data_IF_657399933594
#
_entry.id   IF_657399933594
#
_cell.length_a   1.000
_cell.length_b   1.000
_cell.length_c   1.000
_cell.angle_alpha   90.00
_cell.angle_beta   90.00
_cell.angle_gamma   90.00
#
_symmetry.space_group_name_H-M   'P 1'
#
loop_
_entity.id
_entity.type
_entity.pdbx_description
1 polymer ?
#
# COMPACT_ATOMS: atom_id res chain seq x y z
N UNK A 1 -4.61 34.22 27.32
CA UNK A 1 -4.57 33.49 28.58
C UNK A 1 -3.36 32.91 29.01
N UNK A 2 -2.46 33.48 30.02
CA UNK A 2 -1.61 33.22 30.57
C UNK A 2 -0.70 32.19 30.63
N UNK A 3 -0.24 31.38 29.86
CA UNK A 3 0.92 30.48 30.18
C UNK A 3 1.66 30.51 31.34
N UNK A 4 1.15 29.69 32.07
CA UNK A 4 1.69 29.94 33.91
C UNK A 4 3.05 28.81 32.95
N UNK A 5 4.36 29.82 33.00
CA UNK A 5 5.84 28.61 32.70
C UNK A 5 6.19 28.28 34.40
N UNK A 6 6.14 27.46 34.80
CA UNK A 6 6.74 27.09 36.13
C UNK A 6 7.85 27.81 36.71
N UNK A 7 8.98 27.81 35.41
CA UNK A 7 10.25 29.00 36.27
C UNK A 7 9.79 30.75 36.43
N UNK A 8 8.96 30.98 35.53
CA UNK A 8 8.52 32.23 35.77
C UNK A 8 7.80 32.47 36.67
N UNK A 9 7.40 31.86 37.79
CA UNK A 9 6.33 31.93 38.71
C UNK A 9 7.49 32.03 39.60
N UNK A 10 8.62 31.12 39.74
CA UNK A 10 9.52 30.87 40.72
C UNK A 10 10.21 31.80 40.91
N UNK A 11 10.77 32.55 39.47
CA UNK A 11 11.77 33.42 39.25
C UNK A 11 11.13 35.07 39.52
N UNK A 12 10.29 35.28 40.49
CA UNK A 12 9.59 36.48 40.11
C UNK A 12 10.96 37.86 40.79
N UNK A 13 11.65 38.66 39.58
CA UNK A 13 12.94 39.15 39.70
C UNK A 13 14.15 38.53 38.52
N UNK A 14 13.99 38.11 38.05
CA UNK A 14 14.90 37.20 37.30
C UNK A 14 15.21 37.16 35.32
N UNK A 15 14.52 38.69 35.27
CA UNK A 15 14.27 38.83 33.53
C UNK A 15 15.44 38.53 33.02
N UNK A 16 16.80 38.60 33.40
CA UNK A 16 17.63 38.15 31.96
C UNK A 16 17.92 37.10 31.88
N UNK A 17 17.49 35.93 33.34
CA UNK A 17 17.53 34.81 33.25
C UNK A 17 16.87 33.78 32.78
N UNK A 18 15.44 34.60 32.75
CA UNK A 18 14.14 33.76 31.80
C UNK A 18 14.82 34.71 30.02
N UNK A 19 15.06 35.58 29.78
CA UNK A 19 15.44 35.85 28.75
C UNK A 19 16.38 34.95 28.22
N UNK A 20 18.08 34.98 28.86
CA UNK A 20 18.83 33.61 28.43
C UNK A 20 17.88 32.63 28.23
N UNK A 21 17.34 31.96 29.04
CA UNK A 21 16.81 30.98 29.00
C UNK A 21 15.96 30.64 27.71
N UNK A 22 14.87 31.62 27.21
CA UNK A 22 14.64 31.72 26.31
C UNK A 22 15.68 31.59 24.66
N UNK A 23 16.21 32.43 24.77
CA UNK A 23 17.65 32.33 24.04
C UNK A 23 18.01 30.87 23.63
N UNK A 24 18.71 30.26 24.35
CA UNK A 24 19.25 29.08 24.67
C UNK A 24 17.96 28.35 23.92
N UNK A 25 17.00 28.11 24.45
CA UNK A 25 15.64 27.23 23.92
C UNK A 25 15.57 26.81 22.47
N UNK A 26 15.50 28.65 22.09
CA UNK A 26 15.46 28.97 20.88
C UNK A 26 16.50 28.65 19.88
N UNK A 27 17.99 28.78 20.03
CA UNK A 27 18.96 28.03 19.48
C UNK A 27 19.21 26.79 19.35
N UNK A 28 18.85 26.00 20.59
CA UNK A 28 18.44 24.22 20.88
C UNK A 28 17.63 24.49 19.56
N UNK A 29 16.75 24.69 19.46
CA UNK A 29 15.52 24.25 18.76
C UNK A 29 16.00 24.32 17.13
N UNK A 30 16.61 25.25 16.92
CA UNK A 30 16.85 26.10 15.60
C UNK A 30 18.03 25.18 15.27
N UNK A 31 18.89 24.43 16.19
CA UNK A 31 20.13 23.82 16.01
C UNK A 31 19.69 22.07 15.85
N UNK A 32 18.83 21.46 16.41
CA UNK A 32 17.62 20.13 16.30
C UNK A 32 17.78 20.09 15.24
N UNK A 33 16.37 21.27 14.47
CA UNK A 33 15.90 21.25 13.70
C UNK A 33 16.64 21.34 11.67
N UNK A 34 17.87 21.74 12.41
CA UNK A 34 18.88 21.96 11.69
C UNK A 34 19.77 19.88 11.56
N UNK A 35 19.69 19.83 12.40
CA UNK A 35 20.78 18.66 12.61
C UNK A 35 19.34 17.01 12.06
N UNK A 36 18.06 17.60 12.11
CA UNK A 36 17.60 16.71 10.98
C UNK A 36 17.39 16.99 9.68
N UNK A 37 17.14 18.26 9.33
CA UNK A 37 17.33 18.29 8.22
C UNK A 37 18.74 17.67 6.86
N UNK A 38 19.62 18.13 8.15
CA UNK A 38 20.78 17.75 7.54
C UNK A 38 20.99 16.38 7.40
N UNK A 39 20.77 15.16 8.35
CA UNK A 39 20.60 13.96 8.61
C UNK A 39 19.67 12.97 7.50
N UNK A 40 17.94 14.37 6.76
CA UNK A 40 17.23 14.06 5.88
C UNK A 40 17.69 13.93 4.83
N UNK A 41 18.73 14.94 4.48
CA UNK A 41 19.18 15.39 3.25
C UNK A 41 20.49 14.41 2.78
N UNK A 42 21.47 13.81 4.38
CA UNK A 42 22.15 12.67 4.08
C UNK A 42 21.66 11.17 3.03
N UNK A 43 20.53 11.10 3.70
CA UNK A 43 19.54 10.19 2.81
C UNK A 43 19.49 10.00 1.62
N UNK A 44 19.43 11.27 0.85
CA UNK A 44 18.86 11.27 -0.15
C UNK A 44 20.29 11.34 -1.42
N UNK A 45 21.31 11.60 -0.63
CA UNK A 45 22.52 11.42 -1.70
C UNK A 45 23.37 10.27 -1.91
N UNK A 46 22.78 9.16 -1.43
CA UNK A 46 22.57 7.21 -1.66
C UNK A 46 21.70 6.86 -0.74
N UNK A 47 20.69 6.58 -1.70
CA UNK A 47 19.71 5.92 -1.10
C UNK A 47 19.77 3.96 -1.89
N UNK A 48 19.70 3.10 -0.47
CA UNK A 48 19.67 2.21 -0.64
C UNK A 48 18.87 1.37 -1.56
N UNK A 49 19.07 0.53 -1.77
CA UNK A 49 18.13 -0.12 -3.20
C UNK A 49 17.85 -1.22 -2.16
N UNK A 50 16.17 -1.61 -2.64
CA UNK A 50 15.25 -2.29 -1.43
C UNK A 50 15.86 -3.68 -1.70
N UNK A 51 15.83 -4.45 -0.28
CA UNK A 51 16.57 -5.98 -0.04
C UNK A 51 15.61 -6.72 -0.78
N UNK A 52 16.10 -8.04 -0.44
CA UNK A 52 15.49 -9.34 -1.80
C UNK A 52 14.48 -9.70 -1.09
N UNK A 53 13.92 -9.71 -0.02
CA UNK A 53 12.90 -9.89 0.75
C UNK A 53 11.80 -8.49 0.98
N UNK A 54 11.77 -7.87 -0.32
CA UNK A 54 11.06 -6.51 -0.18
C UNK A 54 10.96 -5.63 1.21
N UNK A 55 11.60 -5.62 2.22
CA UNK A 55 11.36 -5.50 3.39
C UNK A 55 11.87 -3.81 3.41
N UNK A 56 11.45 -2.75 4.41
CA UNK A 56 12.88 -1.72 4.89
C UNK A 56 13.72 -1.73 4.19
N UNK A 57 14.55 -0.41 4.09
CA UNK A 57 15.87 -0.40 4.51
C UNK A 57 16.52 -0.23 5.12
N UNK A 58 17.55 -0.23 5.63
CA UNK A 58 18.37 -0.03 6.88
C UNK A 58 17.82 1.72 7.34
N UNK A 59 18.62 2.25 6.58
CA UNK A 59 17.82 3.66 6.45
C UNK A 59 17.22 4.07 6.86
N UNK A 60 16.05 3.35 6.22
CA UNK A 60 14.52 3.56 6.91
C UNK A 60 14.54 3.28 8.08
N UNK A 61 15.00 2.19 8.54
CA UNK A 61 14.64 1.49 9.44
C UNK A 61 15.19 2.17 10.92
N UNK A 62 16.75 2.31 10.66
CA UNK A 62 17.12 3.49 11.66
C UNK A 62 16.74 4.83 12.25
N UNK A 63 16.20 5.63 10.55
CA UNK A 63 16.08 6.77 11.19
C UNK A 63 14.51 6.61 11.69
N UNK A 64 13.71 5.74 11.30
CA UNK A 64 12.24 5.66 12.04
C UNK A 64 12.48 5.21 13.42
N UNK A 65 13.53 4.42 13.98
CA UNK A 65 13.60 4.54 15.12
C UNK A 65 14.14 5.49 16.10
N UNK A 66 15.12 6.91 15.10
CA UNK A 66 15.57 7.95 15.58
C UNK A 66 14.11 8.97 15.76
N UNK A 67 13.16 8.55 14.54
CA UNK A 67 11.96 9.37 14.85
C UNK A 67 11.32 9.10 16.25
N UNK A 68 11.39 8.08 16.26
CA UNK A 68 10.46 7.46 17.73
C UNK A 68 11.01 7.83 18.81
N UNK A 69 12.33 7.44 19.00
CA UNK A 69 12.81 8.17 19.58
C UNK A 69 12.39 9.83 20.58
N UNK A 70 13.30 10.23 19.08
CA UNK A 70 12.18 12.38 19.37
C UNK A 70 11.22 12.22 19.98
N UNK A 71 9.91 11.79 19.31
CA UNK A 71 8.75 11.90 19.84
C UNK A 71 8.36 11.62 20.77
N UNK A 72 8.44 10.39 21.38
CA UNK A 72 8.85 9.86 22.68
C UNK A 72 9.44 10.75 23.85
N UNK A 73 10.07 11.92 23.79
CA UNK A 73 10.97 12.31 24.41
C UNK A 73 10.53 13.64 24.48
N UNK A 74 9.02 14.18 23.66
CA UNK A 74 8.40 15.26 23.71
C UNK A 74 6.83 14.83 23.99
N UNK A 75 6.80 13.64 24.44
CA UNK A 75 5.13 12.86 25.19
C UNK A 75 5.88 13.33 26.37
N UNK A 76 6.55 13.13 27.14
CA UNK A 76 7.61 13.43 28.80
C UNK A 76 7.10 15.31 28.70
N UNK A 77 7.50 16.03 27.96
CA UNK A 77 7.41 17.62 28.12
C UNK A 77 6.15 18.24 28.73
N UNK A 78 6.20 19.44 29.43
CA UNK A 78 5.45 20.36 29.94
C UNK A 78 4.45 21.54 29.34
N UNK A 79 5.59 21.31 27.92
CA UNK A 79 4.68 22.23 27.26
C UNK A 79 3.16 22.12 26.65
N UNK A 80 2.69 23.22 26.50
CA UNK A 80 1.48 23.52 26.13
C UNK A 80 0.87 22.73 24.59
N UNK A 81 0.04 22.34 24.87
CA UNK A 81 -0.47 21.53 23.81
C UNK A 81 -0.15 21.86 22.27
N UNK A 82 -0.52 23.36 22.25
CA UNK A 82 -0.74 23.54 20.62
C UNK A 82 0.58 24.07 20.40
N UNK A 83 2.09 24.45 21.28
CA UNK A 83 3.24 24.60 20.91
C UNK A 83 3.31 23.34 20.37
N UNK A 84 2.90 21.88 21.36
CA UNK A 84 3.68 20.72 21.45
C UNK A 84 3.15 19.83 19.49
N UNK A 85 1.85 20.73 19.30
CA UNK A 85 1.51 20.14 18.03
C UNK A 85 2.10 20.59 17.01
N UNK A 86 2.50 22.05 16.91
CA UNK A 86 3.45 22.64 15.65
C UNK A 86 4.24 21.89 15.90
N UNK A 87 5.21 21.93 16.85
CA UNK A 87 6.80 21.19 16.86
C UNK A 87 6.57 19.50 16.29
N UNK A 88 5.92 19.04 16.60
CA UNK A 88 5.65 17.38 16.03
C UNK A 88 5.26 17.98 14.51
N UNK A 89 4.33 18.63 13.93
CA UNK A 89 4.26 18.64 12.68
C UNK A 89 5.44 19.26 11.81
N UNK A 90 6.61 19.74 12.51
CA UNK A 90 7.16 20.57 11.59
C UNK A 90 8.52 19.57 11.72
N UNK A 91 8.76 18.56 13.32
CA UNK A 91 9.33 17.60 12.69
C UNK A 91 9.12 16.34 11.80
N UNK A 92 8.30 15.86 12.16
CA UNK A 92 7.42 15.31 10.90
C UNK A 92 7.44 15.47 9.45
N UNK A 93 7.24 16.33 9.30
CA UNK A 93 7.74 16.52 7.84
C UNK A 93 9.17 16.87 7.57
N UNK A 94 9.72 17.45 8.29
CA UNK A 94 11.20 17.04 8.44
C UNK A 94 11.93 16.15 7.85
N UNK A 95 11.34 15.01 8.55
CA UNK A 95 11.53 13.42 8.89
C UNK A 95 10.62 12.78 7.24
N UNK A 96 9.57 13.11 7.71
CA UNK A 96 8.81 11.56 6.59
C UNK A 96 8.91 12.19 5.33
N UNK A 97 8.42 13.28 5.24
CA UNK A 97 8.28 13.60 3.65
C UNK A 97 9.53 13.04 2.77
N UNK A 98 10.98 13.63 3.12
CA UNK A 98 12.32 12.94 2.63
C UNK A 98 12.59 11.28 2.62
N UNK A 99 11.99 10.75 3.75
CA UNK A 99 11.89 8.97 3.86
C UNK A 99 10.88 8.57 3.07
N UNK A 100 9.78 9.22 2.75
CA UNK A 100 9.03 9.10 1.53
C UNK A 100 9.69 8.98 0.08
N UNK A 101 10.06 10.19 -0.22
CA UNK A 101 11.00 10.31 -1.26
C UNK A 101 12.30 9.62 -1.63
N UNK A 102 12.98 8.92 -0.31
CA UNK A 102 13.83 7.94 -0.72
C UNK A 102 13.01 6.28 -0.80
N UNK A 103 12.25 6.41 -0.19
CA UNK A 103 11.24 5.04 -0.34
C UNK A 103 11.09 5.05 -1.98
N UNK A 104 10.34 5.61 -2.51
CA UNK A 104 9.61 6.03 -3.98
C UNK A 104 11.36 6.23 -4.95
N UNK A 105 12.33 6.75 -4.63
CA UNK A 105 13.34 6.63 -5.57
C UNK A 105 14.09 5.06 -5.24
N UNK A 106 14.33 4.70 -4.38
CA UNK A 106 14.52 3.24 -3.86
C UNK A 106 13.67 2.09 -5.18
N UNK A 107 12.27 2.40 -4.77
CA UNK A 107 11.63 1.65 -5.19
C UNK A 107 12.06 1.56 -7.32
N UNK A 108 11.94 3.05 -7.33
CA UNK A 108 12.15 3.35 -9.31
C UNK A 108 12.40 2.32 -10.50
N UNK A 109 13.11 1.35 -10.04
CA UNK A 109 13.81 0.46 -11.03
C UNK A 109 12.51 -1.23 -10.82
N UNK A 110 11.47 -0.94 -9.85
CA UNK A 110 11.34 -2.17 -9.62
C UNK A 110 10.24 -2.68 -10.71
N UNK A 111 9.95 -3.78 -11.14
CA UNK A 111 8.40 -3.53 -11.45
C UNK A 111 7.07 -4.01 -10.60
N UNK A 112 6.38 -3.39 -10.75
CA UNK A 112 4.59 -3.17 -10.30
C UNK A 112 4.91 -3.90 -9.02
N UNK A 113 5.04 -5.20 -9.27
CA UNK A 113 4.73 -5.95 -7.92
C UNK A 113 5.78 -5.99 -6.97
N UNK A 114 6.86 -6.18 -7.22
CA UNK A 114 7.96 -6.11 -6.22
C UNK A 114 8.06 -4.53 -5.80
N UNK A 115 7.66 -3.43 -6.79
CA UNK A 115 7.49 -1.94 -6.02
C UNK A 115 6.57 -1.91 -4.79
N UNK A 116 5.17 -2.16 -5.51
CA UNK A 116 3.92 -1.97 -4.48
C UNK A 116 4.25 -2.96 -3.29
N UNK A 117 4.80 -4.12 -3.13
CA UNK A 117 5.22 -4.40 -2.09
C UNK A 117 6.00 -4.04 -0.65
N UNK A 118 7.01 -3.21 -1.42
CA UNK A 118 8.35 -2.53 -1.09
C UNK A 118 7.70 -1.69 -0.52
N UNK A 119 7.18 -0.53 -0.78
CA UNK A 119 6.22 0.41 -0.75
C UNK A 119 5.22 0.38 -0.03
N UNK A 120 4.33 -0.77 0.62
CA UNK A 120 3.52 -1.23 1.67
C UNK A 120 4.13 -1.51 2.39
N UNK A 121 5.67 -1.93 2.71
CA UNK A 121 6.02 -2.55 3.60
C UNK A 121 7.07 -1.23 4.67
N UNK A 122 7.10 -0.46 3.74
CA UNK A 122 7.83 1.04 3.87
C UNK A 122 6.84 1.55 4.68
N UNK A 123 5.45 1.94 3.76
CA UNK A 123 4.70 2.71 4.29
C UNK A 123 3.29 2.27 5.97
N UNK A 124 3.31 0.76 5.81
CA UNK A 124 3.10 -0.17 7.17
C UNK A 124 4.06 0.45 8.22
N UNK A 125 5.31 0.70 8.02
CA UNK A 125 6.36 0.74 9.33
C UNK A 125 5.78 2.30 9.47
N UNK A 126 5.95 3.02 8.89
CA UNK A 126 5.70 3.77 9.13
C UNK A 126 4.82 4.51 9.73
N UNK A 127 3.87 4.19 9.39
CA UNK A 127 2.56 3.75 9.97
C UNK A 127 2.51 3.57 11.10
N UNK A 128 2.52 2.20 11.38
CA UNK A 128 2.55 1.77 12.74
C UNK A 128 3.71 2.53 13.51
N UNK A 129 4.21 3.07 13.54
CA UNK A 129 5.12 3.92 14.16
C UNK A 129 4.69 4.83 14.50
N UNK A 130 4.11 5.84 13.44
CA UNK A 130 2.91 6.92 14.12
C UNK A 130 1.97 6.77 14.83
N UNK A 131 1.38 5.67 14.63
CA UNK A 131 0.33 5.70 15.12
C UNK A 131 0.33 5.32 17.06
N UNK A 132 1.49 5.43 17.45
CA UNK A 132 1.75 5.54 18.82
C UNK A 132 1.69 7.20 19.98
N UNK A 133 1.66 7.82 18.54
CA UNK A 133 1.48 9.31 19.03
C UNK A 133 0.60 10.44 18.97
N UNK A 134 0.18 11.07 19.47
CA UNK A 134 -1.00 12.48 19.29
C UNK A 134 -0.37 13.17 17.77
N UNK A 135 -1.61 13.44 17.51
CA UNK A 135 -1.32 14.30 16.43
C UNK A 135 -0.65 14.26 15.44
N UNK A 136 -1.06 12.69 15.46
CA UNK A 136 -0.29 12.34 13.86
C UNK A 136 -1.71 11.94 12.82
N UNK A 137 -3.29 12.09 13.00
CA UNK A 137 -4.16 11.72 12.40
C UNK A 137 -3.61 12.33 11.28
N UNK A 138 -3.24 13.50 10.33
CA UNK A 138 -3.65 13.67 9.06
C UNK A 138 -2.23 12.39 8.47
N UNK A 139 -1.02 12.67 8.84
CA UNK A 139 -0.41 11.79 8.47
C UNK A 139 -0.34 10.42 8.21
N UNK A 140 -1.20 9.58 9.23
CA UNK A 140 -1.64 8.34 9.54
C UNK A 140 -2.83 7.83 8.17
N UNK A 141 -3.30 8.70 8.03
CA UNK A 141 -4.47 9.25 6.78
C UNK A 141 -3.99 9.06 5.31
N UNK A 142 -2.93 9.88 4.99
CA UNK A 142 -2.20 9.88 3.95
C UNK A 142 -1.13 9.09 3.75
N UNK A 143 -0.77 8.07 4.91
CA UNK A 143 0.32 7.08 4.89
C UNK A 143 -0.89 5.77 4.32
N UNK A 144 -1.94 5.91 4.74
CA UNK A 144 -3.02 4.57 4.62
C UNK A 144 -3.75 4.69 3.30
N UNK A 145 -4.36 6.18 2.48
CA UNK A 145 -3.98 6.51 0.74
C UNK A 145 -3.12 6.05 0.00
N UNK A 146 -1.54 5.95 0.24
CA UNK A 146 -0.60 5.38 0.20
C UNK A 146 -0.49 3.74 0.35
N UNK A 147 -0.78 3.54 1.03
CA UNK A 147 -1.16 2.08 1.41
C UNK A 147 -1.86 1.16 0.26
N UNK A 148 -3.02 2.00 0.63
CA UNK A 148 -4.15 1.46 -0.14
C UNK A 148 -4.26 1.33 -1.88
N UNK A 149 -3.35 2.59 -2.46
CA UNK A 149 -3.24 2.42 -3.94
C UNK A 149 -2.19 1.66 -4.44
N UNK A 150 -1.29 1.29 -3.17
CA UNK A 150 -0.24 0.10 -3.66
C UNK A 150 -0.84 -1.32 -3.65
N UNK A 151 -1.52 -1.44 -2.24
CA UNK A 151 -2.69 -2.49 -2.49
C UNK A 151 -3.48 -2.98 -3.85
N UNK A 152 -3.74 -1.52 -4.42
CA UNK A 152 -4.53 -2.07 -5.31
C UNK A 152 -3.76 -2.49 -6.54
N UNK A 153 -2.58 -1.86 -6.80
CA UNK A 153 -1.22 -2.50 -7.93
C UNK A 153 -1.37 -4.10 -7.38
N UNK A 154 -0.90 -4.56 -6.21
CA UNK A 154 -0.81 -5.97 -5.84
C UNK A 154 -1.78 -6.96 -6.31
N UNK A 155 -2.81 -6.12 -6.15
CA UNK A 155 -4.67 -6.80 -6.29
C UNK A 155 -4.79 -7.45 -7.84
N UNK A 156 -4.75 -5.84 -8.59
CA UNK A 156 -4.10 -6.22 -9.90
C UNK A 156 -3.15 -7.27 -10.29
N UNK A 157 -2.25 -6.55 -10.08
CA UNK A 157 -1.07 -8.00 -10.53
C UNK A 157 -1.39 -9.27 -10.22
N UNK A 158 -1.79 -9.76 -8.91
CA UNK A 158 -2.00 -11.29 -8.19
C UNK A 158 -3.03 -11.46 -8.92
N UNK A 159 -4.15 -11.07 -9.63
CA UNK A 159 -5.64 -11.05 -10.43
C UNK A 159 -5.31 -11.31 -11.82
N UNK A 160 -4.09 -10.48 -12.32
CA UNK A 160 -3.54 -10.76 -13.94
C UNK A 160 -2.58 -11.90 -13.91
N UNK A 161 -1.86 -12.26 -12.91
CA UNK A 161 -1.26 -13.78 -12.47
C UNK A 161 -1.82 -14.99 -12.36
N UNK A 162 -3.12 -14.75 -11.99
CA UNK A 162 -3.76 -16.18 -11.60
C UNK A 162 -4.82 -15.97 -12.84
N UNK A 163 -5.10 -15.31 -13.63
CA UNK A 163 -5.88 -15.55 -14.46
C UNK A 163 -5.24 -15.87 -16.43
N UNK A 164 -3.66 -15.07 -16.05
CA UNK A 164 -2.90 -15.52 -17.31
C UNK A 164 -2.76 -17.32 -16.82
N UNK A 165 -2.46 -17.66 -15.85
CA UNK A 165 -2.24 -18.92 -15.88
C UNK A 165 -3.30 -20.18 -15.74
N UNK A 166 -4.66 -19.23 -15.65
CA UNK A 166 -6.05 -20.46 -16.45
C UNK A 166 -6.40 -20.24 -17.59
N UNK A 167 -5.87 -18.97 -18.42
CA UNK A 167 -6.27 -18.99 -19.61
C UNK A 167 -7.42 -18.02 -19.68
N UNK A 168 -7.84 -17.11 -18.81
CA UNK A 168 -8.74 -16.75 -18.64
C UNK A 168 -8.60 -14.78 -19.23
N UNK A 169 -7.03 -14.50 -18.82
CA UNK A 169 -7.03 -13.09 -18.93
C UNK A 169 -7.17 -12.78 -20.79
N UNK A 170 -6.48 -13.75 -21.49
CA UNK A 170 -6.29 -13.33 -23.04
C UNK A 170 -8.04 -13.28 -23.82
N UNK A 171 -8.78 -14.09 -23.21
CA UNK A 171 -10.30 -14.03 -23.26
C UNK A 171 -10.79 -13.10 -22.80
N UNK A 172 -11.20 -12.96 -21.81
CA UNK A 172 -11.43 -11.32 -21.35
C UNK A 172 -10.88 -10.55 -21.80
N UNK A 173 -9.79 -10.02 -22.72
CA UNK A 173 -9.30 -9.28 -23.03
C UNK A 173 -9.97 -9.04 -24.51
N UNK A 174 -10.05 -10.19 -25.18
CA UNK A 174 -10.96 -10.20 -26.66
C UNK A 174 -12.53 -10.23 -26.47
N UNK A 175 -12.74 -10.67 -25.09
CA UNK A 175 -14.68 -10.38 -25.11
C UNK A 175 -14.75 -8.58 -24.51
N UNK A 176 -13.75 -8.27 -23.93
CA UNK A 176 -14.04 -6.48 -23.75
C UNK A 176 -13.73 -5.48 -25.01
N UNK A 177 -13.15 -5.94 -26.03
CA UNK A 177 -12.93 -5.02 -27.22
C UNK A 177 -13.62 -5.94 -28.14
N UNK A 178 -13.72 -6.95 -28.22
CA UNK A 178 -15.40 -7.27 -29.44
C UNK A 178 -16.50 -6.19 -29.24
N UNK A 179 -16.35 -6.17 -30.74
CA UNK A 179 -17.74 -5.05 -30.65
C UNK A 179 -19.07 -6.02 -31.99
N UNK A 180 -20.68 -5.62 -31.50
CA UNK A 180 -21.43 -6.57 -31.96
C UNK A 180 -21.47 -6.74 -33.67
N UNK A 181 -20.62 -6.34 -33.99
CA UNK A 181 -20.15 -5.91 -35.56
C UNK A 181 -19.32 -7.10 -36.15
N UNK A 182 -18.85 -7.11 -35.10
CA UNK A 182 -17.58 -8.22 -35.79
C UNK A 182 -17.93 -9.89 -35.57
N UNK A 183 -19.20 -10.15 -35.67
CA UNK A 183 -20.18 -10.94 -35.45
C UNK A 183 -19.96 -12.07 -33.84
N UNK A 184 -20.70 -13.16 -34.03
CA UNK A 184 -20.57 -14.17 -32.64
C UNK A 184 -19.53 -14.46 -32.27
N UNK A 185 -18.97 -14.07 -31.22
CA UNK A 185 -17.71 -14.36 -30.02
C UNK A 185 -17.29 -16.27 -30.17
N UNK A 186 -17.81 -17.07 -30.42
CA UNK A 186 -17.91 -18.31 -31.15
C UNK A 186 -17.58 -18.69 -32.07
N UNK A 187 -17.23 -17.39 -33.04
CA UNK A 187 -16.19 -17.34 -34.16
C UNK A 187 -14.94 -16.99 -33.89
N UNK A 188 -14.65 -16.36 -33.24
CA UNK A 188 -13.52 -15.74 -33.07
C UNK A 188 -12.29 -16.31 -32.47
N UNK A 189 -11.39 -16.57 -32.61
CA UNK A 189 -9.86 -17.08 -32.69
C UNK A 189 -9.34 -17.20 -31.01
N UNK A 190 -9.47 -18.39 -30.35
CA UNK A 190 -9.29 -18.53 -28.84
C UNK A 190 -10.19 -18.01 -28.03
N UNK A 191 -11.90 -17.80 -28.50
CA UNK A 191 -12.95 -18.10 -28.06
C UNK A 191 -13.59 -18.97 -28.30
N UNK A 192 -13.08 -20.23 -29.34
CA UNK A 192 -14.13 -21.63 -29.89
C UNK A 192 -14.23 -22.34 -28.12
N UNK A 193 -15.26 -23.20 -28.98
CA UNK A 193 -16.02 -23.99 -27.66
C UNK A 193 -14.90 -25.04 -26.71
N UNK A 194 -13.50 -25.26 -27.67
CA UNK A 194 -12.79 -26.09 -26.76
C UNK A 194 -11.91 -25.16 -26.60
N UNK A 195 -11.72 -24.17 -27.05
CA UNK A 195 -10.37 -23.58 -26.19
C UNK A 195 -10.92 -23.02 -24.81
N UNK A 196 -12.44 -22.23 -24.67
CA UNK A 196 -12.81 -22.10 -22.91
C UNK A 196 -13.37 -23.46 -22.41
N UNK A 197 -13.92 -24.29 -22.87
CA UNK A 197 -13.58 -25.67 -21.98
C UNK A 197 -12.30 -25.93 -21.55
N UNK A 198 -11.60 -25.73 -21.90
CA UNK A 198 -9.75 -25.95 -21.78
C UNK A 198 -9.16 -24.78 -20.34
N UNK A 199 -9.29 -23.68 -20.69
CA UNK A 199 -9.47 -23.03 -19.41
C UNK A 199 -10.56 -22.61 -18.19
N UNK A 200 -11.68 -23.44 -18.77
CA UNK A 200 -12.67 -23.75 -17.24
C UNK A 200 -11.93 -25.20 -16.91
N UNK A 201 -11.00 -25.47 -17.31
CA UNK A 201 -10.75 -26.92 -16.71
C UNK A 201 -9.25 -26.66 -15.75
N UNK A 202 -8.46 -25.65 -16.30
CA UNK A 202 -7.82 -24.69 -15.47
C UNK A 202 -7.85 -23.78 -14.56
N UNK A 203 -9.33 -23.04 -14.31
CA UNK A 203 -9.74 -22.71 -13.46
C UNK A 203 -10.55 -23.56 -12.48
N UNK A 204 -10.86 -24.79 -12.93
CA UNK A 204 -11.74 -25.82 -11.88
C UNK A 204 -10.50 -26.32 -10.85
N UNK A 205 -9.36 -26.32 -11.98
CA UNK A 205 -8.30 -26.90 -10.94
C UNK A 205 -7.65 -25.91 -9.34
N UNK A 206 -7.59 -24.34 -10.50
CA UNK A 206 -7.29 -23.60 -9.44
C UNK A 206 -8.37 -23.18 -8.40
N UNK A 207 -9.43 -23.34 -8.67
CA UNK A 207 -11.12 -23.24 -7.35
C UNK A 207 -10.54 -24.32 -6.23
N UNK A 208 -10.14 -25.65 -7.05
CA UNK A 208 -9.78 -26.80 -5.58
C UNK A 208 -8.35 -26.67 -5.13
N UNK A 209 -7.91 -25.61 -5.41
CA UNK A 209 -6.39 -25.13 -4.45
C UNK A 209 -5.77 -23.73 -4.79
N UNK A 210 -6.63 -22.81 -4.58
CA UNK A 210 -6.10 -20.94 -4.46
C UNK A 210 -4.54 -20.61 -4.29
N UNK A 211 -4.35 -21.63 -3.52
CA UNK A 211 -3.26 -21.32 -2.50
C UNK A 211 -1.64 -21.45 -3.90
N UNK A 212 -1.93 -22.64 -4.41
CA UNK A 212 -0.96 -22.67 -5.08
C UNK A 212 -0.48 -21.65 -6.40
N UNK A 213 -1.61 -20.62 -6.65
CA UNK A 213 -1.57 -19.66 -7.90
C UNK A 213 -1.62 -17.80 -6.91
N UNK A 214 -0.74 -18.01 -5.95
CA UNK A 214 0.18 -17.05 -5.13
C UNK A 214 1.03 -16.16 -5.64
N UNK A 215 0.98 -14.81 -6.11
CA UNK A 215 2.37 -14.00 -6.48
C UNK A 215 3.32 -14.23 -5.15
N UNK A 216 4.49 -14.83 -5.30
CA UNK A 216 5.47 -14.50 -4.43
C UNK A 216 5.64 -13.51 -3.92
N UNK A 217 5.38 -12.25 -4.25
CA UNK A 217 5.50 -10.90 -3.32
C UNK A 217 4.81 -10.68 -2.39
N UNK A 218 3.07 -11.38 -2.55
CA UNK A 218 2.53 -11.47 -1.65
C UNK A 218 2.94 -11.73 -0.14
N UNK A 219 4.14 -12.66 -0.28
CA UNK A 219 4.84 -13.23 0.91
C UNK A 219 5.47 -12.34 1.82
N UNK A 220 5.89 -11.36 1.20
CA UNK A 220 6.64 -10.60 1.75
C UNK A 220 5.99 -9.16 2.02
N UNK A 221 4.99 -9.52 2.35
CA UNK A 221 4.00 -8.62 3.11
C UNK A 221 4.42 -8.76 4.86
N UNK A 222 4.78 -7.94 4.68
CA UNK A 222 4.69 -7.60 6.68
C UNK A 222 3.54 -7.67 7.43
N UNK A 223 2.28 -7.35 6.91
CA UNK A 223 1.24 -7.24 7.63
C UNK A 223 0.73 -8.66 6.72
N UNK A 224 0.02 -9.21 7.75
CA UNK A 224 -0.74 -10.57 7.43
C UNK A 224 -2.30 -9.95 7.07
N UNK A 225 -2.61 -8.48 7.87
CA UNK A 225 -4.38 -8.28 7.48
C UNK A 225 -4.21 -7.64 6.23
N UNK A 226 -3.19 -7.07 5.78
CA UNK A 226 -2.99 -6.24 4.58
C UNK A 226 -2.51 -7.53 3.32
N UNK A 227 -2.13 -8.77 3.23
CA UNK A 227 -1.99 -10.00 2.82
C UNK A 227 -3.58 -10.05 2.11
N UNK A 228 -4.20 -10.75 3.68
CA UNK A 228 -5.74 -10.80 3.61
C UNK A 228 -6.20 -9.87 2.57
N UNK A 229 -6.07 -8.62 2.53
CA UNK A 229 -7.06 -7.72 2.05
C UNK A 229 -6.52 -7.71 0.16
N UNK A 230 -5.36 -8.05 0.08
CA UNK A 230 -4.88 -8.54 -1.16
C UNK A 230 -5.54 -9.54 -2.01
N UNK A 231 -5.62 -11.04 -1.30
CA UNK A 231 -5.82 -12.19 -1.67
C UNK A 231 -7.82 -12.01 -1.85
N UNK A 232 -8.18 -11.53 -0.72
CA UNK A 232 -10.37 -10.98 -0.98
C UNK A 232 -10.09 -10.04 -2.44
N UNK A 233 -9.69 -9.44 -2.12
CA UNK A 233 -9.85 -8.11 -3.23
C UNK A 233 -9.24 -8.64 -4.81
N UNK A 234 -8.23 -9.84 -4.87
CA UNK A 234 -7.84 -10.23 -6.15
C UNK A 234 -8.85 -11.08 -6.36
N UNK A 235 -9.79 -11.95 -5.51
CA UNK A 235 -10.61 -12.98 -6.03
C UNK A 235 -11.75 -12.03 -6.34
N UNK A 236 -11.94 -10.84 -5.45
CA UNK A 236 -12.68 -10.28 -6.21
C UNK A 236 -13.36 -9.71 -7.61
N UNK A 237 -12.12 -9.67 -8.19
CA UNK A 237 -11.82 -9.42 -9.74
C UNK A 237 -11.42 -10.33 -10.59
N UNK A 238 -10.79 -12.02 -9.90
CA UNK A 238 -11.32 -13.13 -10.61
C UNK A 238 -13.08 -13.23 -11.06
N UNK A 239 -13.59 -12.76 -9.53
CA UNK A 239 -14.55 -13.17 -9.92
C UNK A 239 -15.94 -12.17 -10.90
N UNK A 240 -15.16 -10.94 -11.02
CA UNK A 240 -15.86 -10.49 -11.96
C UNK A 240 -15.04 -10.28 -12.89
N UNK A 241 -14.28 -11.43 -13.49
CA UNK A 241 -13.56 -11.34 -14.73
C UNK A 241 -14.37 -12.97 -15.11
N UNK A 242 -14.89 -13.77 -14.56
CA UNK A 242 -15.68 -15.09 -14.70
C UNK A 242 -17.29 -15.04 -14.95
N UNK A 243 -17.92 -13.60 -14.47
CA UNK A 243 -19.22 -13.14 -14.49
C UNK A 243 -19.22 -12.86 -16.15
N UNK A 244 -18.16 -11.83 -16.36
CA UNK A 244 -18.35 -11.53 -17.58
C UNK A 244 -18.21 -12.69 -18.78
N UNK A 245 -17.31 -13.37 -18.86
CA UNK A 245 -17.10 -14.70 -19.74
C UNK A 245 -18.36 -15.19 -19.60
N UNK A 246 -18.91 -15.73 -18.50
CA UNK A 246 -20.00 -16.63 -17.99
C UNK A 246 -21.38 -15.87 -18.97
N UNK A 247 -21.53 -14.61 -18.94
CA UNK A 247 -22.30 -13.31 -19.57
C UNK A 247 -22.21 -13.82 -20.86
N UNK A 248 -20.78 -13.17 -21.51
CA UNK A 248 -20.50 -13.57 -22.68
C UNK A 248 -20.99 -14.72 -23.37
N UNK A 249 -20.66 -16.09 -22.52
CA UNK A 249 -20.61 -17.19 -23.31
C UNK A 249 -22.30 -17.76 -23.50
N UNK A 250 -23.03 -17.42 -21.89
CA UNK A 250 -24.37 -17.72 -22.31
C UNK A 250 -25.85 -16.82 -23.09
N UNK A 251 -25.03 -15.71 -24.02
CA UNK A 251 -25.53 -14.80 -24.82
C UNK A 251 -25.98 -15.34 -25.82
N UNK A 252 -26.70 -16.16 -26.31
CA UNK A 252 -27.68 -16.43 -27.55
C UNK A 252 -26.95 -16.12 -28.52
N UNK A 253 -26.60 -14.27 -28.92
CA UNK A 253 -26.40 -13.79 -29.94
C UNK A 253 -24.55 -14.22 -29.97
N UNK A 254 -24.07 -14.29 -28.88
CA UNK A 254 -22.54 -15.19 -29.54
C UNK A 254 -22.32 -16.52 -29.75
N UNK A 255 -23.94 -17.09 -29.91
CA UNK A 255 -23.87 -18.54 -30.97
C UNK A 255 -23.36 -20.05 -30.12
N UNK A 256 -22.88 -20.03 -28.89
CA UNK A 256 -22.02 -21.05 -28.24
C UNK A 256 -23.39 -22.41 -28.60
N UNK A 257 -22.69 -23.52 -29.16
CA UNK A 257 -23.41 -24.53 -28.92
C UNK A 257 -23.14 -25.06 -27.34
N UNK A 258 -24.64 -25.42 -26.56
CA UNK A 258 -24.77 -25.88 -25.28
C UNK A 258 -23.71 -25.03 -24.06
N UNK A 259 -23.78 -23.99 -24.19
CA UNK A 259 -23.25 -22.90 -22.88
C UNK A 259 -23.34 -23.95 -21.96
N UNK A 260 -24.16 -23.85 -21.27
CA UNK A 260 -24.35 -25.18 -19.97
C UNK A 260 -23.30 -26.21 -19.68
N UNK A 261 -22.45 -26.83 -20.99
CA UNK A 261 -21.87 -27.91 -20.84
C UNK A 261 -20.38 -26.95 -21.25
N UNK A 262 -20.50 -26.27 -21.67
CA UNK A 262 -18.85 -25.17 -21.53
C UNK A 262 -18.64 -24.30 -19.87
N UNK A 263 -19.85 -23.84 -19.32
CA UNK A 263 -20.10 -23.07 -18.39
C UNK A 263 -20.66 -23.75 -16.82
N UNK A 264 -19.72 -24.87 -16.28
CA UNK A 264 -20.61 -26.21 -15.35
C UNK A 264 -21.10 -25.04 -14.38
N UNK A 265 -20.39 -23.91 -13.71
CA UNK A 265 -20.10 -23.20 -12.64
C UNK A 265 -21.56 -22.30 -12.82
N UNK A 266 -22.09 -21.50 -11.90
CA UNK A 266 -23.00 -20.13 -12.41
C UNK A 266 -22.07 -18.91 -11.29
N UNK A 267 -22.05 -18.17 -11.49
CA UNK A 267 -21.11 -16.76 -10.83
C UNK A 267 -21.57 -16.88 -9.18
N UNK A 268 -22.69 -16.99 -9.04
CA UNK A 268 -23.42 -17.55 -7.33
C UNK A 268 -22.63 -18.77 -6.98
N UNK A 269 -22.21 -19.92 -7.62
CA UNK A 269 -21.32 -20.73 -7.31
C UNK A 269 -20.38 -20.81 -6.96
N UNK A 270 -19.09 -19.61 -8.28
CA UNK A 270 -17.82 -19.14 -7.99
C UNK A 270 -18.07 -18.67 -6.84
N UNK A 271 -18.88 -17.51 -6.65
CA UNK A 271 -18.96 -16.53 -5.29
C UNK A 271 -18.88 -17.64 -4.28
N UNK A 272 -19.22 -18.43 -3.93
CA UNK A 272 -19.25 -19.42 -2.72
C UNK A 272 -17.63 -20.08 -2.68
N UNK A 273 -17.39 -20.86 -3.42
CA UNK A 273 -16.15 -21.40 -3.51
C UNK A 273 -14.61 -20.34 -3.45
N UNK A 274 -14.78 -19.01 -3.40
CA UNK A 274 -14.09 -17.92 -3.57
C UNK A 274 -14.12 -16.85 -2.47
N UNK A 275 -15.18 -17.09 -1.75
CA UNK A 275 -15.41 -16.87 -0.36
C UNK A 275 -14.58 -16.75 0.93
#
# INVERSE_FOLDING_TARGET
MHSHDPLSSILQGSASLLATTDDMHQLSKKLFMNSLNCHASKLMEKVELPPADLGPTAALTQTMALLREILSSYDSSVVPLDARRTDFTEVLSCVVDPLLQMCAMSASQLNPADMATYMVNCLYMMKTTLSLFEFTDQRLEMLSAQVDAHLDTLVNEQASFTLSHVGLAHMYSVVQQHQPREGPLSAVHGLDRNSIKTAMKHFDAFLASPDDLVLPQCKFLLSATLRDVVDKRSMDVIRQVYEQLYEAVTDSANKYEDPNDIMQRTPQQIRQLLS
#
